data_IF_121822781813
#
_entry.id   IF_121822781813
#
_cell.length_a   1.000
_cell.length_b   1.000
_cell.length_c   1.000
_cell.angle_alpha   90.00
_cell.angle_beta   90.00
_cell.angle_gamma   90.00
#
_symmetry.space_group_name_H-M   'P 1'
#
loop_
_entity.id
_entity.type
_entity.pdbx_description
1 polymer ?
#
# COMPACT_ATOMS: atom_id res chain seq x y z
N UNK A 1 28.52 75.77 -38.42
CA UNK A 1 27.40 75.17 -38.75
C UNK A 1 27.83 73.96 -38.67
N UNK A 2 26.80 73.10 -38.36
CA UNK A 2 26.35 71.75 -38.12
C UNK A 2 26.96 71.22 -36.50
N UNK A 3 25.76 70.96 -36.02
CA UNK A 3 25.89 70.65 -34.94
C UNK A 3 25.36 68.85 -35.30
N UNK A 4 25.62 68.00 -34.51
CA UNK A 4 25.04 66.44 -34.44
C UNK A 4 25.86 65.35 -34.37
N UNK A 5 26.02 64.83 -32.94
CA UNK A 5 26.77 63.70 -32.91
C UNK A 5 25.42 63.40 -31.78
N UNK A 6 24.25 62.31 -32.16
CA UNK A 6 23.61 61.84 -31.27
C UNK A 6 23.98 60.31 -30.75
N UNK A 7 24.78 60.69 -29.50
CA UNK A 7 25.24 59.65 -28.83
C UNK A 7 23.68 58.75 -28.32
N UNK A 8 24.25 57.51 -29.11
CA UNK A 8 23.11 56.06 -28.62
C UNK A 8 23.57 56.10 -26.98
N UNK A 9 22.48 56.34 -26.29
CA UNK A 9 22.39 55.73 -24.93
C UNK A 9 20.92 55.72 -24.22
N UNK A 10 20.66 54.36 -25.15
CA UNK A 10 19.23 54.02 -24.32
C UNK A 10 19.19 52.70 -23.87
N UNK A 11 20.20 51.86 -23.50
CA UNK A 11 20.06 50.15 -23.11
C UNK A 11 20.59 50.15 -21.63
N UNK A 12 20.62 51.09 -20.76
CA UNK A 12 21.08 50.49 -19.39
C UNK A 12 19.89 50.30 -18.19
N UNK A 13 19.00 51.26 -18.68
CA UNK A 13 17.76 50.73 -17.34
C UNK A 13 16.92 49.22 -17.53
N UNK A 14 16.78 48.50 -18.69
CA UNK A 14 16.05 47.18 -19.10
C UNK A 14 17.00 46.00 -18.48
N UNK A 15 18.39 45.94 -18.46
CA UNK A 15 19.30 44.67 -17.79
C UNK A 15 18.92 44.46 -16.38
N UNK A 16 18.17 45.55 -15.23
CA UNK A 16 18.83 45.42 -13.92
C UNK A 16 16.85 44.91 -13.98
N UNK A 17 15.88 45.37 -14.94
CA UNK A 17 14.82 44.93 -14.33
C UNK A 17 14.17 43.28 -15.04
N UNK A 18 15.10 43.38 -16.19
CA UNK A 18 15.09 42.06 -16.89
C UNK A 18 15.22 40.53 -15.91
N UNK A 19 16.89 41.35 -15.23
CA UNK A 19 16.71 40.22 -13.81
C UNK A 19 16.29 40.12 -12.87
N UNK A 20 15.50 40.91 -12.37
CA UNK A 20 14.67 40.69 -11.27
C UNK A 20 13.32 39.90 -11.34
N UNK A 21 12.59 39.85 -12.52
CA UNK A 21 11.93 39.61 -13.09
C UNK A 21 12.27 37.73 -13.43
N UNK A 22 12.95 37.93 -13.79
CA UNK A 22 13.67 36.10 -13.67
C UNK A 22 13.85 35.45 -12.65
N UNK A 23 14.52 36.53 -11.31
CA UNK A 23 14.85 35.92 -10.13
C UNK A 23 13.19 35.83 -9.82
N UNK A 24 12.46 36.30 -9.62
CA UNK A 24 10.86 36.35 -9.28
C UNK A 24 10.20 35.43 -9.73
N UNK A 25 10.46 35.12 -10.98
CA UNK A 25 9.90 33.91 -12.02
C UNK A 25 10.73 32.35 -11.65
N UNK A 26 11.86 32.33 -11.13
CA UNK A 26 12.38 31.14 -10.93
C UNK A 26 12.26 30.83 -9.18
N UNK A 27 11.80 32.09 -8.48
CA UNK A 27 11.12 31.79 -7.22
C UNK A 27 9.71 30.88 -7.30
N UNK A 28 8.82 32.03 -7.76
CA UNK A 28 7.35 31.70 -7.70
C UNK A 28 7.56 30.07 -8.49
N UNK A 29 8.07 29.49 -9.52
CA UNK A 29 8.39 28.34 -9.74
C UNK A 29 8.95 27.25 -9.16
N UNK A 30 10.05 27.73 -8.13
CA UNK A 30 10.48 27.02 -6.89
C UNK A 30 9.47 26.39 -5.81
N UNK A 31 8.87 27.93 -5.33
CA UNK A 31 7.76 27.52 -4.58
C UNK A 31 6.46 26.94 -5.22
N UNK A 32 6.14 27.05 -6.58
CA UNK A 32 5.18 26.00 -6.82
C UNK A 32 5.40 24.59 -7.14
N UNK A 33 6.52 24.05 -7.44
CA UNK A 33 7.61 22.67 -6.71
C UNK A 33 7.25 22.32 -5.50
N UNK A 34 7.32 23.00 -4.50
CA UNK A 34 7.45 23.40 -3.12
C UNK A 34 6.24 23.20 -2.42
N UNK A 35 5.03 23.29 -3.33
CA UNK A 35 3.57 23.20 -2.84
C UNK A 35 3.00 21.70 -3.27
N UNK A 36 3.52 21.81 -4.84
CA UNK A 36 2.35 20.98 -4.97
C UNK A 36 3.28 19.42 -4.99
N UNK A 37 4.79 19.42 -5.36
CA UNK A 37 5.41 18.37 -4.95
C UNK A 37 5.50 17.43 -4.00
N UNK A 38 4.93 18.06 -2.45
CA UNK A 38 5.23 17.34 -1.24
C UNK A 38 2.93 16.99 -1.36
N UNK A 39 2.32 17.52 -2.19
CA UNK A 39 0.86 16.98 -2.32
C UNK A 39 0.36 15.40 -3.22
N UNK A 40 2.04 15.15 -3.90
CA UNK A 40 1.89 14.28 -4.92
C UNK A 40 2.52 13.03 -4.17
N UNK A 41 3.09 13.70 -3.69
CA UNK A 41 4.11 12.20 -2.48
C UNK A 41 3.51 11.90 -1.33
N UNK A 42 2.72 12.31 -0.78
CA UNK A 42 2.03 11.83 0.35
C UNK A 42 0.44 11.69 0.10
N UNK A 43 -0.45 10.64 -0.86
CA UNK A 43 -1.58 10.66 0.41
C UNK A 43 -0.84 9.85 1.69
N UNK A 44 -0.57 10.18 2.45
CA UNK A 44 -0.22 9.75 4.03
C UNK A 44 -1.48 8.96 3.96
N UNK A 45 -1.78 7.95 4.00
CA UNK A 45 -2.53 6.66 4.83
C UNK A 45 -2.08 6.75 6.28
N UNK A 46 -3.05 7.54 6.78
CA UNK A 46 -3.09 7.38 8.04
C UNK A 46 -3.19 6.21 8.99
N UNK A 47 -1.89 6.48 9.19
CA UNK A 47 -2.14 5.10 9.92
C UNK A 47 -2.13 3.49 9.66
N UNK A 48 -1.57 2.89 9.33
CA UNK A 48 -1.82 1.40 9.61
C UNK A 48 -1.88 1.34 11.48
N UNK A 49 -3.44 1.84 11.48
CA UNK A 49 -3.94 1.46 13.22
C UNK A 49 -3.20 -0.08 13.00
N UNK A 50 -2.50 -0.41 14.07
CA UNK A 50 -2.09 -1.64 14.85
C UNK A 50 -3.47 -2.61 14.92
N UNK A 51 -4.25 -2.61 13.94
CA UNK A 51 -5.44 -3.46 14.24
C UNK A 51 -5.30 -4.58 14.56
N UNK A 52 -5.65 -5.26 15.85
CA UNK A 52 -5.75 -6.43 16.26
C UNK A 52 -6.95 -7.06 15.29
N UNK A 53 -7.44 -6.35 14.83
CA UNK A 53 -8.11 -7.12 13.72
C UNK A 53 -7.91 -7.39 12.51
N UNK A 54 -8.25 -8.74 12.02
CA UNK A 54 -8.00 -9.28 10.71
C UNK A 54 -8.85 -8.23 9.50
N UNK A 55 -7.73 -8.40 8.96
CA UNK A 55 -8.21 -8.01 7.24
C UNK A 55 -7.86 -8.98 6.16
N UNK A 56 -8.75 -8.75 5.47
CA UNK A 56 -8.96 -9.53 4.13
C UNK A 56 -8.13 -9.16 2.80
N UNK A 57 -6.79 -9.24 2.22
CA UNK A 57 -5.72 -8.93 1.57
C UNK A 57 -6.17 -9.82 0.30
N UNK A 58 -6.81 -9.05 -0.66
CA UNK A 58 -7.20 -9.52 -2.58
C UNK A 58 -6.13 -9.63 -2.93
N UNK A 59 -5.42 -10.10 -3.74
CA UNK A 59 -4.78 -10.35 -5.13
C UNK A 59 -5.37 -9.89 -6.17
N UNK A 60 -4.52 -9.30 -7.58
CA UNK A 60 -5.02 -9.37 -8.33
C UNK A 60 -5.23 -11.07 -9.04
N UNK A 61 -4.33 -11.63 -8.74
CA UNK A 61 -4.18 -13.00 -9.02
C UNK A 61 -5.37 -13.93 -8.24
N UNK A 62 -6.74 -13.45 -7.77
CA UNK A 62 -7.53 -14.32 -7.35
C UNK A 62 -7.60 -14.46 -5.99
N UNK A 63 -6.22 -14.64 -5.29
CA UNK A 63 -5.83 -15.43 -4.30
C UNK A 63 -5.92 -14.26 -3.21
N UNK A 64 -6.76 -15.03 -1.81
CA UNK A 64 -7.14 -13.84 -0.88
C UNK A 64 -6.25 -14.67 0.59
N UNK A 65 -5.09 -13.66 1.15
CA UNK A 65 -4.40 -13.71 2.33
C UNK A 65 -5.48 -12.76 3.70
N UNK A 66 -5.47 -13.67 4.41
CA UNK A 66 -6.18 -13.17 5.65
C UNK A 66 -5.20 -13.26 6.94
N UNK A 67 -5.09 -11.82 7.06
CA UNK A 67 -3.94 -11.58 8.95
C UNK A 67 -4.26 -10.39 9.16
N UNK A 68 -3.27 -10.05 10.13
CA UNK A 68 -3.03 -8.81 10.81
C UNK A 68 -2.13 -7.68 9.98
N UNK A 69 -2.57 -6.40 10.16
CA UNK A 69 -1.69 -5.79 9.08
C UNK A 69 -0.46 -5.25 10.45
N UNK A 70 0.80 -5.93 10.39
CA UNK A 70 2.06 -5.52 11.20
C UNK A 70 2.50 -4.08 10.83
N UNK A 71 2.85 -4.47 9.74
CA UNK A 71 3.28 -2.75 9.19
C UNK A 71 2.86 -2.34 7.25
N UNK A 72 2.46 -1.12 7.22
CA UNK A 72 2.09 -0.44 6.08
C UNK A 72 3.02 0.88 5.50
N UNK A 73 3.78 0.15 4.09
CA UNK A 73 4.09 1.41 3.53
C UNK A 73 4.08 1.54 2.20
N UNK A 74 4.16 2.16 1.15
CA UNK A 74 3.64 2.56 0.25
C UNK A 74 4.14 1.72 -0.92
N UNK A 75 4.70 0.82 -1.15
CA UNK A 75 5.23 -0.20 -1.66
C UNK A 75 4.88 -1.51 -1.21
N UNK A 76 5.12 -2.07 0.00
CA UNK A 76 4.70 -3.03 0.64
C UNK A 76 3.78 -2.46 1.77
N UNK A 77 2.79 -3.98 1.99
CA UNK A 77 2.42 -4.65 3.57
C UNK A 77 3.08 -5.65 4.27
N UNK A 78 3.01 -5.43 5.28
CA UNK A 78 3.56 -7.19 5.73
C UNK A 78 2.35 -7.39 6.56
N UNK A 79 1.59 -8.65 6.82
CA UNK A 79 0.89 -8.90 7.56
C UNK A 79 1.93 -10.40 8.62
N UNK A 80 1.12 -10.38 9.46
CA UNK A 80 1.38 -11.56 10.84
C UNK A 80 0.35 -12.44 10.65
N UNK A 81 0.45 -13.49 11.74
CA UNK A 81 -0.83 -14.46 11.80
C UNK A 81 -1.95 -15.14 10.66
N UNK A 82 -0.99 -14.85 9.68
CA UNK A 82 -1.45 -15.13 8.59
C UNK A 82 -2.18 -16.54 8.00
N UNK A 83 -3.55 -16.43 7.34
CA UNK A 83 -3.98 -17.66 6.62
C UNK A 83 -4.80 -17.20 5.34
N UNK A 84 -4.92 -18.52 4.91
CA UNK A 84 -5.46 -18.67 3.35
C UNK A 84 -6.06 -19.49 3.09
N UNK A 85 -7.06 -19.09 2.08
CA UNK A 85 -8.21 -20.61 1.59
C UNK A 85 -7.29 -21.41 0.24
N UNK A 86 -7.23 -22.44 1.19
CA UNK A 86 -7.36 -24.23 0.09
C UNK A 86 -8.43 -25.03 -0.18
N UNK A 87 -8.20 -25.13 -1.13
CA UNK A 87 -9.97 -26.04 -2.02
C UNK A 87 -9.41 -27.31 -1.14
N UNK A 88 -9.91 -28.24 -0.80
CA UNK A 88 -9.70 -29.61 -0.35
C UNK A 88 -10.51 -30.36 -1.78
N UNK A 89 -10.14 -31.32 -2.03
CA UNK A 89 -11.15 -32.36 -2.90
C UNK A 89 -12.09 -32.80 -1.43
N UNK A 90 -13.13 -32.88 -1.89
CA UNK A 90 -13.99 -33.61 -0.92
C UNK A 90 -14.48 -35.21 -1.73
N UNK A 91 -13.68 -36.20 -1.48
CA UNK A 91 -13.66 -37.62 -1.41
C UNK A 91 -14.71 -38.02 -0.52
N UNK A 92 -15.94 -37.93 -1.32
CA UNK A 92 -17.07 -38.99 -0.56
C UNK A 92 -17.78 -40.10 -1.46
N UNK A 93 -17.19 -41.36 -0.95
CA UNK A 93 -17.74 -41.90 -2.27
C UNK A 93 -17.73 -42.37 -3.65
N UNK A 94 -16.62 -41.95 -4.49
CA UNK A 94 -16.15 -41.94 -5.65
C UNK A 94 -16.45 -40.94 -6.39
N UNK A 95 -17.24 -40.48 -6.08
CA UNK A 95 -17.78 -38.63 -6.80
C UNK A 95 -17.67 -37.63 -6.39
N UNK A 96 -16.45 -36.57 -6.85
CA UNK A 96 -16.61 -35.82 -6.34
C UNK A 96 -17.84 -34.67 -6.43
N UNK A 97 -18.12 -34.15 -4.89
CA UNK A 97 -19.05 -33.83 -4.13
C UNK A 97 -18.42 -32.36 -3.90
N UNK A 98 -18.90 -30.87 -4.17
CA UNK A 98 -18.79 -29.75 -3.77
C UNK A 98 -17.61 -29.38 -3.36
N UNK A 99 -16.49 -28.65 -3.44
CA UNK A 99 -15.11 -28.14 -2.65
C UNK A 99 -15.33 -27.74 -1.66
N UNK A 100 -14.96 -28.15 -1.10
CA UNK A 100 -14.93 -27.60 0.69
C UNK A 100 -13.91 -26.55 0.89
N UNK A 101 -13.78 -25.47 1.27
CA UNK A 101 -13.06 -24.34 1.40
C UNK A 101 -12.58 -24.63 3.04
N UNK A 102 -11.09 -24.77 2.86
CA UNK A 102 -10.63 -25.11 4.33
C UNK A 102 -9.91 -23.89 4.52
N UNK A 103 -9.41 -23.09 5.82
CA UNK A 103 -9.15 -22.12 6.13
C UNK A 103 -7.67 -22.62 6.60
N UNK A 104 -6.28 -22.39 6.03
CA UNK A 104 -5.05 -22.83 6.49
C UNK A 104 -4.08 -21.79 7.32
N UNK A 105 -3.88 -21.73 7.88
CA UNK A 105 -2.60 -20.91 8.76
C UNK A 105 -1.49 -20.91 7.51
N UNK A 106 -0.51 -20.07 7.37
CA UNK A 106 0.38 -20.06 6.72
C UNK A 106 1.48 -20.69 6.95
N UNK A 107 2.00 -20.70 8.15
CA UNK A 107 2.88 -21.47 8.77
C UNK A 107 2.63 -22.64 8.40
N UNK A 108 2.09 -22.98 8.72
CA UNK A 108 1.73 -25.41 7.80
C UNK A 108 1.63 -24.92 6.26
N UNK A 109 2.27 -23.84 5.78
CA UNK A 109 2.24 -24.30 4.22
C UNK A 109 3.68 -25.46 3.95
N UNK A 110 4.08 -26.07 2.37
CA UNK A 110 4.93 -26.86 2.95
C UNK A 110 6.30 -26.63 2.62
N UNK A 111 6.35 -25.16 1.88
CA UNK A 111 7.05 -24.04 1.81
C UNK A 111 7.80 -23.65 3.05
N UNK A 112 7.35 -23.83 4.28
CA UNK A 112 7.70 -23.61 5.45
C UNK A 112 7.88 -21.66 5.62
N UNK A 113 7.30 -21.20 5.27
CA UNK A 113 7.06 -19.96 5.38
C UNK A 113 7.29 -19.60 6.70
N UNK A 114 8.15 -18.25 7.55
CA UNK A 114 7.88 -17.63 8.69
C UNK A 114 6.70 -17.18 8.93
N UNK A 115 5.70 -17.16 10.11
CA UNK A 115 4.67 -16.35 10.14
C UNK A 115 4.16 -14.85 10.23
N UNK A 116 4.75 -14.84 8.38
CA UNK A 116 4.81 -13.21 8.08
C UNK A 116 4.53 -13.23 6.73
N UNK A 117 4.07 -12.54 5.67
CA UNK A 117 3.87 -12.32 4.73
C UNK A 117 4.11 -10.93 3.93
N UNK A 118 4.98 -10.32 3.06
CA UNK A 118 5.31 -9.04 2.89
C UNK A 118 4.57 -9.42 1.09
N UNK A 119 4.16 -8.24 1.13
CA UNK A 119 2.41 -8.37 0.17
C UNK A 119 3.14 -7.02 -1.03
N UNK A 120 3.60 -6.79 -2.23
CA UNK A 120 3.83 -5.62 -3.05
C UNK A 120 2.37 -5.12 -2.92
N UNK A 121 2.21 -3.62 -2.89
CA UNK A 121 1.21 -2.96 -3.03
C UNK A 121 0.55 -2.98 -4.62
N UNK A 122 1.21 -3.18 -5.62
CA UNK A 122 1.35 -3.42 -7.06
C UNK A 122 0.18 -4.68 -7.75
N UNK A 123 0.39 -5.44 -6.18
CA UNK A 123 -0.24 -6.93 -6.64
C UNK A 123 -1.85 -7.03 -5.92
N UNK A 124 -2.25 -5.77 -5.01
CA UNK A 124 -3.16 -6.04 -4.40
C UNK A 124 -4.33 -5.22 -4.81
N UNK A 125 -5.43 -5.85 -5.12
CA UNK A 125 -6.71 -5.02 -5.61
C UNK A 125 -7.15 -4.77 -4.19
N UNK A 126 -7.62 -4.98 -3.20
CA UNK A 126 -8.18 -4.74 -2.63
C UNK A 126 -7.86 -5.27 -0.65
N UNK A 127 -8.15 -4.41 0.52
CA UNK A 127 -7.71 -4.79 1.80
C UNK A 127 -9.05 -4.11 2.19
N UNK A 128 -9.47 -5.23 3.16
CA UNK A 128 -10.97 -5.08 3.71
C UNK A 128 -10.78 -5.94 4.97
N UNK A 129 -11.36 -5.10 6.00
CA UNK A 129 -11.02 -4.91 7.59
C UNK A 129 -12.27 -5.95 7.73
N UNK A 130 -11.66 -7.12 8.52
CA UNK A 130 -13.33 -8.49 8.69
C UNK A 130 -14.00 -8.41 9.77
N UNK A 131 -15.15 -8.36 9.91
CA UNK A 131 -15.52 -8.24 11.03
C UNK A 131 -15.32 -9.11 12.27
N UNK A 132 -15.37 -9.32 13.30
CA UNK A 132 -15.16 -9.98 14.91
C UNK A 132 -16.17 -11.03 14.49
N UNK A 133 -17.04 -10.96 14.04
CA UNK A 133 -18.08 -12.17 13.55
C UNK A 133 -18.61 -12.89 12.34
N UNK A 134 -17.35 -12.23 11.57
CA UNK A 134 -17.89 -13.21 9.81
C UNK A 134 -16.80 -14.36 10.40
N UNK A 135 -17.49 -15.27 9.24
CA UNK A 135 -17.42 -16.74 9.51
C UNK A 135 -15.90 -17.39 9.12
N UNK A 136 -14.79 -16.21 8.75
CA UNK A 136 -13.50 -16.18 8.74
C UNK A 136 -12.75 -16.36 10.00
N UNK A 137 -13.06 -15.10 10.67
CA UNK A 137 -12.62 -14.39 11.56
C UNK A 137 -12.80 -15.73 13.11
N UNK A 138 -14.30 -16.08 12.91
CA UNK A 138 -14.65 -17.60 13.90
C UNK A 138 -14.08 -18.36 13.62
N UNK A 139 -13.77 -18.98 12.46
CA UNK A 139 -12.98 -20.22 12.29
C UNK A 139 -11.66 -19.87 12.00
N UNK A 140 -10.97 -19.13 12.13
CA UNK A 140 -9.66 -18.19 12.60
C UNK A 140 -9.33 -18.57 14.11
N UNK A 141 -10.80 -18.31 14.99
CA UNK A 141 -10.52 -18.14 16.65
C UNK A 141 -10.92 -19.88 16.60
N UNK A 142 -11.62 -20.62 16.29
CA UNK A 142 -11.98 -21.93 16.39
C UNK A 142 -10.30 -22.78 16.29
N UNK A 143 -9.68 -22.28 15.25
CA UNK A 143 -8.12 -23.37 14.93
C UNK A 143 -7.32 -23.09 15.96
N UNK A 144 -7.37 -21.85 16.54
CA UNK A 144 -6.50 -21.18 17.41
C UNK A 144 -6.62 -22.20 18.60
N UNK A 145 -8.05 -21.92 19.31
CA UNK A 145 -8.48 -22.77 20.32
C UNK A 145 -8.40 -24.38 20.19
N UNK A 146 -8.32 -24.78 19.43
CA UNK A 146 -7.99 -26.55 19.11
C UNK A 146 -6.36 -26.28 18.75
N UNK A 147 -5.77 -25.77 18.46
CA UNK A 147 -4.29 -25.58 18.50
C UNK A 147 -3.49 -25.85 19.71
N UNK A 148 -4.25 -24.68 20.55
CA UNK A 148 -3.94 -24.45 21.96
C UNK A 148 -3.92 -25.88 22.96
N UNK A 149 -5.15 -26.09 22.93
CA UNK A 149 -5.50 -27.35 23.63
C UNK A 149 -4.22 -28.92 23.06
N UNK A 150 -4.21 -28.75 21.97
CA UNK A 150 -3.37 -29.90 21.06
C UNK A 150 -1.93 -29.30 21.86
N UNK A 151 -1.38 -28.30 21.91
CA UNK A 151 -0.16 -27.99 22.93
C UNK A 151 0.09 -28.20 24.66
N UNK A 152 -0.97 -28.56 24.95
CA UNK A 152 -1.40 -28.51 26.75
C UNK A 152 -0.79 -30.14 27.03
#
# INVERSE_FOLDING_TARGET
MNINSEKNLASKKKIPLLLVIITVSALIIGLFYFLVLPKIKSRNVKGAKDTSEYVGVFLTNTQVYFGKIKKEDPSYIILTDVFFVAKKPKVAGGQATESAYSINPLINDPIGPADEIKLNRVNISTIQPLRNNSVVVQRIKLYKEQTARDTE
#
